data_IF_857495336261
#
_entry.id   IF_857495336261
#
_cell.length_a   1.000
_cell.length_b   1.000
_cell.length_c   1.000
_cell.angle_alpha   90.00
_cell.angle_beta   90.00
_cell.angle_gamma   90.00
#
_symmetry.space_group_name_H-M   'P 1'
#
loop_
_entity.id
_entity.type
_entity.pdbx_description
1 polymer ?
#
# COMPACT_ATOMS: atom_id res chain seq x y z
N UNK A 1 -5.65 5.51 21.07
CA UNK A 1 -5.27 4.53 19.55
C UNK A 1 -5.31 5.73 18.72
N UNK A 2 -4.59 6.08 17.52
CA UNK A 2 -4.47 7.04 16.46
C UNK A 2 -5.09 6.68 15.49
N UNK A 3 -6.18 7.40 14.71
CA UNK A 3 -6.82 6.44 13.83
C UNK A 3 -6.10 6.26 12.25
N UNK A 4 -6.42 5.63 11.72
CA UNK A 4 -5.97 4.46 10.25
C UNK A 4 -5.37 6.14 9.35
N UNK A 5 -6.32 7.54 9.06
CA UNK A 5 -6.18 8.25 8.57
C UNK A 5 -4.41 9.50 9.33
N UNK A 6 -4.77 9.74 10.79
CA UNK A 6 -3.81 10.15 11.62
C UNK A 6 -2.55 9.42 11.15
N UNK A 7 -2.51 7.89 10.91
CA UNK A 7 -1.20 8.02 11.02
C UNK A 7 -0.64 7.81 9.29
N UNK A 8 -1.70 7.95 8.30
CA UNK A 8 -0.83 7.83 6.97
C UNK A 8 -1.13 9.45 6.83
N UNK A 9 -1.13 10.28 7.55
CA UNK A 9 -0.70 11.91 7.45
C UNK A 9 0.72 12.17 8.21
N UNK A 10 0.71 11.29 9.22
CA UNK A 10 2.00 10.91 10.12
C UNK A 10 3.33 10.44 8.63
N UNK A 11 2.89 9.78 7.88
CA UNK A 11 3.75 8.93 7.16
C UNK A 11 4.46 9.85 6.07
N UNK A 12 3.11 10.64 5.50
CA UNK A 12 3.02 11.42 4.66
C UNK A 12 4.15 12.80 4.70
N UNK A 13 3.59 13.01 5.98
CA UNK A 13 4.45 14.55 6.49
C UNK A 13 6.01 14.16 6.66
N UNK A 14 5.76 13.16 7.26
CA UNK A 14 7.34 12.60 8.00
C UNK A 14 8.37 11.97 6.52
N UNK A 15 7.40 11.57 5.94
CA UNK A 15 8.50 11.75 4.56
C UNK A 15 8.97 12.66 3.76
N UNK A 16 8.41 13.83 3.78
CA UNK A 16 8.68 15.26 3.00
C UNK A 16 9.43 15.50 4.14
N UNK A 17 9.41 15.45 5.19
CA UNK A 17 10.00 16.57 6.09
C UNK A 17 11.47 15.83 6.47
N UNK A 18 11.89 14.23 6.34
CA UNK A 18 12.65 13.70 6.62
C UNK A 18 13.43 13.53 5.28
N UNK A 19 12.64 13.73 3.92
CA UNK A 19 13.62 13.79 2.56
C UNK A 19 14.15 15.51 2.44
N UNK A 20 13.15 16.49 3.10
CA UNK A 20 13.92 17.65 3.40
C UNK A 20 15.00 17.78 4.03
N UNK A 21 14.94 17.31 5.15
CA UNK A 21 15.91 17.34 6.51
C UNK A 21 17.37 16.00 5.80
N UNK A 22 16.89 15.49 5.50
CA UNK A 22 18.21 14.92 4.90
C UNK A 22 18.52 14.70 3.70
N UNK A 23 18.44 15.72 3.12
CA UNK A 23 19.14 16.30 1.77
C UNK A 23 20.03 17.22 2.43
N UNK A 24 19.11 17.91 3.05
CA UNK A 24 20.13 19.33 3.24
C UNK A 24 20.85 18.87 5.35
N UNK A 25 20.62 18.28 5.64
CA UNK A 25 21.16 17.81 6.99
C UNK A 25 22.25 16.87 6.55
N UNK A 26 22.58 15.87 5.82
CA UNK A 26 23.11 14.66 4.88
C UNK A 26 24.29 15.36 4.53
N UNK A 27 24.02 16.52 3.75
CA UNK A 27 24.78 17.79 3.37
C UNK A 27 25.89 18.79 4.24
N UNK A 28 25.16 19.10 5.22
CA UNK A 28 25.64 19.73 6.39
C UNK A 28 26.26 19.05 7.49
N UNK A 29 26.08 17.92 7.50
CA UNK A 29 26.88 16.27 8.61
C UNK A 29 28.19 16.01 7.90
N UNK A 30 27.98 15.46 6.11
CA UNK A 30 29.37 15.43 5.26
C UNK A 30 30.52 16.60 5.00
N UNK A 31 29.68 17.88 5.04
CA UNK A 31 31.12 19.35 5.71
C UNK A 31 32.16 18.89 6.17
N UNK A 32 32.01 18.68 7.45
CA UNK A 32 33.24 17.85 8.58
C UNK A 32 33.60 16.67 8.38
N UNK A 33 32.72 15.72 7.45
CA UNK A 33 33.60 14.66 7.64
C UNK A 33 34.32 14.10 5.82
N UNK A 34 33.74 15.21 4.56
CA UNK A 34 34.29 14.70 3.66
C UNK A 34 35.84 14.92 3.86
N UNK A 35 36.46 13.81 3.96
CA UNK A 35 37.76 13.44 3.57
C UNK A 35 37.87 13.67 1.87
N UNK A 36 38.86 15.09 1.64
CA UNK A 36 39.11 15.76 0.75
C UNK A 36 39.58 15.01 0.12
N UNK A 37 40.65 13.89 0.58
CA UNK A 37 41.46 12.78 -0.60
C UNK A 37 40.76 11.99 -1.30
N UNK A 38 39.29 11.90 -1.26
CA UNK A 38 38.30 10.75 -1.71
C UNK A 38 37.56 11.69 -3.16
N UNK A 39 37.60 11.33 -4.53
CA UNK A 39 36.90 12.04 -5.07
C UNK A 39 35.65 11.81 -5.50
N UNK A 40 34.67 11.28 -3.85
CA UNK A 40 33.34 10.68 -3.82
C UNK A 40 32.19 11.45 -3.91
N UNK A 41 31.06 11.66 -4.35
CA UNK A 41 30.41 12.71 -4.27
C UNK A 41 28.91 11.71 -3.92
N UNK A 42 28.50 11.01 -2.43
CA UNK A 42 27.18 10.46 -2.54
C UNK A 42 25.93 11.47 -2.65
N UNK A 43 24.93 11.15 -3.35
CA UNK A 43 23.62 11.83 -3.33
C UNK A 43 22.60 10.99 -3.12
N UNK A 44 21.56 11.00 -2.00
CA UNK A 44 20.20 10.93 -1.85
C UNK A 44 19.25 10.65 -2.91
N UNK A 45 18.89 9.86 -3.68
CA UNK A 45 18.44 9.89 -4.76
C UNK A 45 16.92 9.24 -4.60
N UNK A 46 16.86 8.39 -3.19
CA UNK A 46 15.59 8.07 -3.14
C UNK A 46 15.75 7.85 -1.29
N UNK A 47 13.93 7.75 -0.67
CA UNK A 47 14.37 7.16 0.45
C UNK A 47 12.92 7.04 0.79
N UNK A 48 12.55 5.41 1.67
CA UNK A 48 11.30 5.27 1.82
C UNK A 48 11.63 5.06 3.57
N UNK A 49 10.07 5.02 4.00
CA UNK A 49 10.01 5.32 5.13
C UNK A 49 9.56 3.46 5.37
N UNK A 50 9.99 2.60 6.39
CA UNK A 50 9.39 0.97 6.41
C UNK A 50 8.88 0.94 7.18
N UNK A 51 8.80 2.07 8.65
CA UNK A 51 8.11 1.66 9.85
C UNK A 51 8.13 2.66 10.94
N UNK A 52 7.17 3.10 11.31
CA UNK A 52 6.77 4.42 12.42
C UNK A 52 6.22 3.84 13.51
N UNK A 53 6.90 3.87 14.94
CA UNK A 53 6.23 3.37 16.22
C UNK A 53 6.67 4.77 17.15
N UNK A 54 5.08 4.63 17.57
CA UNK A 54 4.80 5.53 18.97
C UNK A 54 6.07 5.20 19.65
N UNK A 55 7.01 6.01 20.33
CA UNK A 55 8.11 5.67 21.29
C UNK A 55 8.06 7.13 22.86
N UNK A 56 6.69 7.73 22.75
CA UNK A 56 6.11 8.37 23.33
C UNK A 56 5.25 9.02 23.25
N UNK A 57 4.38 10.15 24.25
CA UNK A 57 3.00 10.62 23.84
C UNK A 57 3.00 11.41 22.48
N UNK A 58 4.29 12.16 22.48
CA UNK A 58 3.80 13.42 21.47
C UNK A 58 5.45 12.80 20.54
N UNK A 59 6.00 11.43 20.65
CA UNK A 59 7.17 11.27 20.12
C UNK A 59 7.09 10.25 19.40
N UNK A 60 7.98 9.84 17.95
CA UNK A 60 7.99 8.39 17.00
C UNK A 60 9.43 8.23 17.10
N UNK A 61 9.44 7.29 16.65
CA UNK A 61 10.61 6.70 16.34
C UNK A 61 10.04 6.26 14.74
N UNK A 62 11.05 6.30 13.70
CA UNK A 62 10.60 5.97 11.81
C UNK A 62 11.84 5.04 11.60
N UNK A 63 11.61 4.10 10.78
CA UNK A 63 12.94 3.37 10.35
C UNK A 63 12.70 3.52 8.78
N UNK A 64 13.85 4.09 7.90
CA UNK A 64 13.74 4.50 6.40
C UNK A 64 14.56 3.66 6.13
N UNK A 65 15.18 3.70 5.00
CA UNK A 65 15.92 3.44 3.67
C UNK A 65 16.04 4.68 3.22
N UNK A 66 17.35 4.79 2.83
CA UNK A 66 17.77 5.50 1.51
C UNK A 66 18.68 5.06 0.07
N UNK A 67 18.39 5.03 -0.68
CA UNK A 67 19.26 5.20 -2.10
C UNK A 67 19.97 6.10 -1.78
N UNK A 68 21.54 5.55 -1.96
CA UNK A 68 22.85 6.81 -2.22
C UNK A 68 23.61 6.23 -3.80
N UNK A 69 23.66 7.40 -4.70
CA UNK A 69 24.32 7.33 -5.58
C UNK A 69 25.57 7.91 -5.19
N UNK A 70 26.63 7.10 -5.20
CA UNK A 70 28.01 7.01 -5.23
C UNK A 70 28.90 7.60 -6.47
N UNK A 71 29.40 8.35 -6.90
CA UNK A 71 29.77 8.90 -8.05
C UNK A 71 31.21 8.78 -7.68
N UNK A 72 32.10 8.01 -8.78
CA UNK A 72 33.25 7.71 -8.24
C UNK A 72 34.43 7.65 -9.53
N UNK A 73 34.61 8.81 -9.97
CA UNK A 73 35.01 9.13 -11.59
C UNK A 73 33.62 9.13 -12.52
N UNK A 74 34.06 8.23 -13.61
CA UNK A 74 32.99 7.91 -14.15
C UNK A 74 31.87 6.68 -14.07
N UNK A 75 32.33 6.08 -12.85
CA UNK A 75 31.85 5.11 -12.49
C UNK A 75 30.51 5.55 -11.15
N UNK A 76 29.17 4.68 -11.43
CA UNK A 76 28.09 5.09 -10.51
C UNK A 76 27.61 3.73 -9.75
N UNK A 77 27.59 3.72 -8.53
CA UNK A 77 27.54 3.09 -7.50
C UNK A 77 26.18 3.10 -6.76
N UNK A 78 25.22 2.44 -6.75
CA UNK A 78 23.70 2.52 -5.90
C UNK A 78 24.28 1.79 -4.51
N UNK A 79 23.67 2.42 -3.58
CA UNK A 79 23.96 2.02 -1.78
C UNK A 79 23.05 1.85 -1.00
N UNK A 80 22.38 1.00 -0.53
CA UNK A 80 21.49 1.19 0.60
C UNK A 80 21.74 1.13 1.94
N UNK A 81 21.25 2.07 2.27
CA UNK A 81 21.18 2.02 4.03
C UNK A 81 20.01 2.54 4.74
N UNK A 82 20.07 1.90 6.12
CA UNK A 82 19.34 1.70 7.00
C UNK A 82 19.01 2.53 8.05
N UNK A 83 17.94 3.49 8.22
CA UNK A 83 18.36 4.36 9.36
C UNK A 83 17.05 4.60 10.44
N UNK A 84 17.35 4.42 11.78
CA UNK A 84 16.62 4.80 12.88
C UNK A 84 16.36 6.51 13.28
N UNK A 85 15.28 7.00 13.01
CA UNK A 85 15.37 8.82 13.42
C UNK A 85 13.96 9.12 14.98
N UNK A 86 14.36 9.50 15.20
CA UNK A 86 12.94 10.44 16.40
C UNK A 86 12.55 11.65 16.13
N UNK A 87 11.36 11.65 16.42
CA UNK A 87 10.82 12.61 15.61
C UNK A 87 9.57 13.26 16.98
N UNK A 88 9.54 14.51 17.29
CA UNK A 88 8.63 14.82 17.86
C UNK A 88 7.30 15.70 17.15
N UNK A 89 5.76 15.41 17.22
CA UNK A 89 5.34 15.78 16.59
C UNK A 89 3.71 16.68 17.57
N UNK A 90 3.95 17.87 17.09
CA UNK A 90 3.48 18.76 18.40
C UNK A 90 1.78 18.46 18.09
N UNK A 91 0.78 19.20 18.65
CA UNK A 91 -0.79 19.01 18.38
C UNK A 91 -0.76 19.59 17.51
N UNK A 92 -0.63 20.72 16.58
CA UNK A 92 -0.50 21.32 15.27
C UNK A 92 0.01 20.70 13.98
N UNK A 93 0.64 19.31 14.44
CA UNK A 93 1.25 18.24 13.38
C UNK A 93 2.15 18.72 13.11
N UNK A 94 2.51 19.93 13.59
CA UNK A 94 4.01 20.08 13.20
C UNK A 94 5.02 18.79 13.74
N UNK A 95 6.57 18.79 13.31
CA UNK A 95 7.21 18.06 13.45
C UNK A 95 8.79 18.81 13.47
N UNK A 96 9.54 18.03 14.26
CA UNK A 96 10.85 18.36 14.17
C UNK A 96 11.80 16.83 14.50
N UNK A 97 12.67 16.53 14.44
CA UNK A 97 13.84 15.91 14.61
C UNK A 97 14.41 16.14 15.83
N UNK A 98 13.95 15.68 16.90
CA UNK A 98 14.50 15.08 18.29
C UNK A 98 15.73 14.45 18.83
N UNK A 99 16.04 13.59 17.83
CA UNK A 99 17.57 12.61 17.61
C UNK A 99 17.88 12.25 16.05
N UNK A 100 19.45 12.62 15.71
CA UNK A 100 20.01 12.14 14.93
C UNK A 100 19.92 10.97 14.55
N UNK A 101 19.69 10.51 12.86
CA UNK A 101 19.48 9.28 12.35
C UNK A 101 20.38 8.48 13.45
N UNK A 102 19.92 7.44 13.68
CA UNK A 102 21.04 5.90 13.93
C UNK A 102 21.24 5.12 12.80
N UNK A 103 22.15 4.36 12.46
CA UNK A 103 22.26 3.58 11.21
C UNK A 103 21.11 1.92 11.95
N UNK A 104 20.87 1.04 11.48
CA UNK A 104 19.42 0.64 11.47
C UNK A 104 20.02 -0.54 10.58
N UNK A 105 19.22 -1.89 11.40
CA UNK A 105 19.64 -3.06 10.21
C UNK A 105 19.00 -3.06 9.16
N UNK A 106 19.54 -3.44 8.05
CA UNK A 106 18.90 -3.67 6.43
C UNK A 106 17.67 -4.38 6.95
N UNK A 107 16.51 -3.62 6.21
CA UNK A 107 14.78 -4.70 6.06
C UNK A 107 15.25 -5.31 5.14
N UNK A 108 14.87 -6.98 5.58
CA UNK A 108 14.71 -7.99 4.80
C UNK A 108 13.56 -8.25 4.18
N UNK A 109 12.90 -9.17 3.17
CA UNK A 109 12.15 -9.73 2.50
C UNK A 109 11.84 -10.55 4.26
N UNK A 110 10.33 -10.96 3.95
CA UNK A 110 9.89 -12.23 4.71
C UNK A 110 9.99 -12.76 3.99
N UNK A 111 10.50 -14.41 4.40
CA UNK A 111 9.98 -15.26 4.07
C UNK A 111 9.01 -16.38 4.23
N UNK A 112 7.62 -15.58 4.64
CA UNK A 112 6.76 -16.08 4.68
C UNK A 112 5.96 -15.79 3.03
N UNK A 113 5.74 -17.07 2.35
CA UNK A 113 4.44 -17.35 1.58
C UNK A 113 3.38 -17.73 1.66
N UNK A 114 2.28 -16.81 0.82
CA UNK A 114 1.00 -16.82 1.29
C UNK A 114 0.16 -17.81 0.80
N UNK A 115 -0.46 -18.85 1.66
CA UNK A 115 -1.36 -19.67 1.25
C UNK A 115 -1.93 -19.38 0.01
N UNK A 116 -2.02 -19.88 -1.13
CA UNK A 116 -2.94 -19.98 -2.56
C UNK A 116 -4.25 -20.38 -2.18
N UNK A 117 -5.37 -19.67 -1.87
CA UNK A 117 -6.36 -20.17 -2.10
C UNK A 117 -7.03 -21.10 -2.69
N UNK A 118 -7.51 -22.55 -2.08
CA UNK A 118 -8.31 -23.78 -2.83
C UNK A 118 -9.68 -23.54 -3.20
N UNK A 119 -10.23 -24.12 -3.96
CA UNK A 119 -11.91 -23.92 -4.39
C UNK A 119 -12.18 -25.42 -3.59
N UNK A 120 -13.51 -24.23 -3.33
CA UNK A 120 -14.07 -25.70 -2.01
C UNK A 120 -14.57 -26.43 -3.27
N UNK A 121 -14.57 -27.75 -3.35
CA UNK A 121 -14.78 -29.29 -4.22
C UNK A 121 -16.52 -29.41 -3.92
N UNK A 122 -16.92 -29.00 -3.00
CA UNK A 122 -18.54 -29.17 -2.19
C UNK A 122 -19.21 -27.94 -3.09
N UNK A 123 -18.92 -26.94 -3.66
CA UNK A 123 -19.66 -25.60 -4.62
C UNK A 123 -19.97 -26.43 -6.13
N UNK A 124 -20.92 -26.67 -6.26
CA UNK A 124 -21.54 -27.11 -7.68
C UNK A 124 -21.15 -26.17 -8.36
N UNK A 125 -20.87 -26.70 -9.90
CA UNK A 125 -20.45 -26.11 -10.73
C UNK A 125 -21.58 -24.87 -11.58
N UNK A 126 -22.99 -24.91 -11.34
CA UNK A 126 -23.93 -23.93 -11.52
C UNK A 126 -23.87 -23.43 -10.67
N UNK A 127 -23.39 -22.80 -9.30
CA UNK A 127 -23.10 -22.05 -8.72
C UNK A 127 -22.15 -21.24 -8.91
N UNK A 128 -21.16 -21.75 -8.99
CA UNK A 128 -19.75 -21.23 -9.18
C UNK A 128 -20.08 -20.70 -10.31
N UNK A 129 -20.57 -20.91 -11.39
CA UNK A 129 -20.75 -19.98 -13.06
C UNK A 129 -21.68 -18.48 -12.44
N UNK A 130 -22.61 -19.00 -12.15
CA UNK A 130 -23.40 -18.06 -11.59
C UNK A 130 -23.03 -17.08 -10.90
N UNK A 131 -22.56 -17.01 -9.79
CA UNK A 131 -21.85 -16.31 -8.70
C UNK A 131 -20.73 -15.38 -9.52
N UNK A 132 -19.78 -16.36 -10.25
CA UNK A 132 -19.28 -15.59 -11.45
C UNK A 132 -19.51 -14.31 -12.36
N UNK A 133 -20.60 -14.91 -13.34
CA UNK A 133 -21.41 -14.39 -13.73
C UNK A 133 -21.92 -12.68 -13.37
N UNK A 134 -22.32 -13.26 -11.94
CA UNK A 134 -23.11 -11.96 -10.85
C UNK A 134 -21.45 -10.81 -10.83
N UNK A 135 -20.20 -11.69 -9.99
CA UNK A 135 -19.04 -10.87 -10.31
C UNK A 135 -18.69 -10.38 -11.61
N UNK A 136 -18.91 -10.66 -12.69
CA UNK A 136 -18.20 -9.98 -14.31
C UNK A 136 -19.42 -8.73 -14.04
N UNK A 137 -20.65 -9.15 -13.91
CA UNK A 137 -21.82 -7.52 -14.36
C UNK A 137 -21.13 -6.69 -13.46
N UNK A 138 -20.85 -7.37 -11.50
CA UNK A 138 -20.95 -6.04 -10.72
C UNK A 138 -19.38 -5.25 -10.94
N UNK A 139 -18.18 -5.97 -11.49
CA UNK A 139 -17.36 -5.46 -11.25
C UNK A 139 -16.86 -4.54 -13.31
N UNK A 140 -18.05 -4.58 -14.00
CA UNK A 140 -18.36 -3.58 -15.46
C UNK A 140 -19.14 -2.76 -15.00
N UNK A 141 -19.26 -3.14 -13.87
CA UNK A 141 -20.28 -1.35 -13.15
C UNK A 141 -19.70 -0.57 -11.78
N UNK A 142 -19.01 -1.33 -11.37
CA UNK A 142 -18.61 -0.61 -9.92
C UNK A 142 -17.70 0.27 -10.30
N UNK A 143 -16.40 -0.13 -11.05
CA UNK A 143 -15.29 1.61 -11.10
C UNK A 143 -16.44 3.16 -11.50
N UNK A 144 -17.03 2.98 -11.98
CA UNK A 144 -18.36 4.12 -12.21
C UNK A 144 -19.58 4.19 -11.42
N UNK A 145 -19.59 3.33 -11.01
CA UNK A 145 -21.17 3.64 -10.33
C UNK A 145 -21.27 4.08 -9.65
N UNK A 146 -22.60 4.54 -9.20
CA UNK A 146 -23.23 5.74 -8.31
C UNK A 146 -23.65 4.87 -7.25
N UNK A 147 -23.99 5.47 -5.71
CA UNK A 147 -24.19 4.41 -4.72
C UNK A 147 -25.55 4.09 -4.79
N UNK A 148 -26.97 4.69 -5.64
CA UNK A 148 -27.82 4.03 -6.17
C UNK A 148 -27.28 3.09 -6.87
N UNK A 149 -26.84 2.96 -8.02
CA UNK A 149 -26.46 1.51 -8.85
C UNK A 149 -26.16 0.74 -8.31
N UNK A 150 -25.31 0.74 -6.96
CA UNK A 150 -24.66 -0.27 -6.04
C UNK A 150 -25.62 -0.54 -5.08
N UNK A 151 -26.22 -0.39 -4.74
CA UNK A 151 -27.67 -0.45 -3.70
C UNK A 151 -28.43 -2.06 -4.36
N UNK A 152 -28.05 -1.84 -5.60
CA UNK A 152 -28.59 -3.58 -6.38
C UNK A 152 -27.78 -4.71 -6.20
N UNK A 153 -26.87 -4.34 -5.78
CA UNK A 153 -25.28 -5.59 -6.18
C UNK A 153 -25.23 -5.75 -4.46
N UNK A 154 -24.65 -4.40 -3.57
CA UNK A 154 -24.19 -4.57 -2.20
C UNK A 154 -25.45 -4.52 -1.05
N UNK A 155 -25.69 -4.80 0.20
CA UNK A 155 -26.32 -4.76 1.17
C UNK A 155 -26.00 -3.89 1.86
N UNK A 156 -26.26 -2.80 1.88
CA UNK A 156 -26.27 -1.54 2.98
C UNK A 156 -24.89 -0.73 2.14
N UNK A 157 -23.82 -0.31 2.99
CA UNK A 157 -22.71 0.47 2.33
C UNK A 157 -21.55 -0.25 2.40
N UNK A 158 -21.66 -1.79 2.57
CA UNK A 158 -20.11 -2.41 2.48
C UNK A 158 -19.48 -2.18 1.61
N UNK A 159 -19.78 -1.51 0.55
CA UNK A 159 -18.96 -1.18 -0.89
C UNK A 159 -19.02 0.60 -1.26
N UNK A 160 -18.30 1.42 -1.26
CA UNK A 160 -18.64 2.68 -1.31
C UNK A 160 -18.36 2.92 -3.14
N UNK A 161 -19.22 4.09 -3.71
CA UNK A 161 -18.62 4.31 -4.74
C UNK A 161 -16.89 4.90 -5.84
N UNK A 162 -16.25 3.94 -6.23
CA UNK A 162 -14.98 4.63 -6.00
C UNK A 162 -14.60 5.62 -7.04
N UNK A 163 -15.72 6.23 -8.03
CA UNK A 163 -15.59 7.27 -9.11
C UNK A 163 -14.05 6.98 -9.95
N UNK A 164 -13.75 6.26 -10.41
CA UNK A 164 -12.75 6.03 -11.54
C UNK A 164 -12.99 5.12 -12.55
N UNK A 165 -12.20 6.17 -13.79
CA UNK A 165 -12.41 5.95 -14.83
C UNK A 165 -11.61 4.47 -15.14
N UNK A 166 -11.87 3.16 -14.78
CA UNK A 166 -11.58 2.13 -15.00
C UNK A 166 -12.61 1.11 -16.05
N UNK A 167 -11.39 0.29 -16.90
CA UNK A 167 -12.54 -0.34 -17.42
C UNK A 167 -12.45 -1.65 -17.43
N UNK A 168 -13.52 -2.32 -16.96
CA UNK A 168 -13.50 -3.90 -16.82
C UNK A 168 -12.84 -4.85 -17.93
N UNK A 169 -11.78 -5.81 -17.59
CA UNK A 169 -11.00 -6.49 -18.78
C UNK A 169 -11.75 -7.75 -18.17
N UNK A 170 -11.43 -8.66 -17.29
CA UNK A 170 -11.69 -10.11 -16.74
C UNK A 170 -11.42 -10.28 -15.27
N UNK A 171 -11.77 -11.21 -15.01
CA UNK A 171 -11.85 -11.97 -13.64
C UNK A 171 -10.59 -12.87 -13.37
N UNK A 172 -9.70 -12.81 -12.56
CA UNK A 172 -8.97 -13.90 -12.72
C UNK A 172 -8.75 -14.59 -11.28
N UNK A 173 -9.05 -16.21 -11.91
CA UNK A 173 -8.33 -17.20 -10.54
C UNK A 173 -9.91 -16.81 -9.57
N UNK A 174 -11.07 -16.76 -10.18
CA UNK A 174 -12.10 -17.04 -9.04
C UNK A 174 -12.46 -18.15 -7.79
N UNK A 175 -11.90 -17.81 -6.94
CA UNK A 175 -11.56 -18.97 -5.97
C UNK A 175 -13.37 -18.45 -4.20
N UNK A 176 -13.94 -19.76 -4.91
CA UNK A 176 -15.59 -19.62 -3.99
C UNK A 176 -15.10 -20.73 -3.00
N UNK A 177 -15.42 -20.36 -1.93
CA UNK A 177 -16.07 -21.18 -0.45
C UNK A 177 -17.37 -21.40 0.16
N UNK A 178 -17.91 -22.32 0.63
CA UNK A 178 -19.11 -22.10 1.41
C UNK A 178 -18.71 -21.46 3.07
N UNK A 179 -19.34 -20.74 3.55
CA UNK A 179 -18.96 -20.29 4.68
C UNK A 179 -20.63 -20.02 5.46
N UNK A 180 -21.19 -21.41 5.76
CA UNK A 180 -22.56 -21.55 6.57
C UNK A 180 -23.57 -21.30 4.99
N UNK A 181 -24.52 -20.15 5.17
CA UNK A 181 -25.78 -19.66 3.96
C UNK A 181 -25.24 -19.16 2.86
N UNK A 182 -23.65 -18.22 2.75
CA UNK A 182 -23.03 -17.76 2.22
C UNK A 182 -21.79 -18.40 1.53
N UNK A 183 -21.22 -17.24 0.47
CA UNK A 183 -20.35 -17.60 -0.62
C UNK A 183 -19.56 -16.82 -0.34
N UNK A 184 -18.11 -17.26 0.02
CA UNK A 184 -17.09 -16.49 0.39
C UNK A 184 -16.08 -16.67 -1.42
N UNK A 185 -15.51 -15.59 -1.33
CA UNK A 185 -15.20 -15.06 -2.74
C UNK A 185 -13.51 -14.65 -2.68
N UNK A 186 -12.61 -15.11 -3.18
CA UNK A 186 -11.17 -14.54 -3.28
C UNK A 186 -11.25 -14.12 -4.96
N UNK A 187 -11.19 -13.18 -5.02
CA UNK A 187 -10.87 -12.96 -7.09
C UNK A 187 -9.98 -11.98 -7.07
N UNK A 188 -9.39 -11.78 -8.09
CA UNK A 188 -8.44 -10.77 -8.62
C UNK A 188 -9.32 -10.35 -9.93
N UNK A 189 -9.12 -9.04 -10.26
CA UNK A 189 -9.49 -8.65 -11.10
C UNK A 189 -8.83 -7.34 -11.97
N UNK A 190 -9.10 -7.50 -13.28
CA UNK A 190 -8.19 -6.79 -14.14
C UNK A 190 -9.00 -5.53 -14.77
N UNK A 191 -8.35 -4.64 -14.44
CA UNK A 191 -8.74 -3.08 -15.18
C UNK A 191 -7.89 -2.42 -15.95
N UNK A 192 -8.42 -1.69 -16.90
CA UNK A 192 -7.52 -0.72 -17.45
C UNK A 192 -7.64 0.54 -16.82
N UNK A 193 -6.74 1.36 -16.69
CA UNK A 193 -6.60 2.62 -16.10
C UNK A 193 -6.89 3.30 -17.47
N UNK A 194 -7.83 4.30 -17.68
CA UNK A 194 -8.22 5.16 -18.45
C UNK A 194 -7.01 6.70 -18.80
N UNK A 195 -6.99 6.55 -17.87
CA UNK A 195 -6.05 7.78 -17.63
C UNK A 195 -4.33 7.48 -17.61
N UNK A 196 -3.78 6.61 -17.04
CA UNK A 196 -2.53 6.24 -16.77
C UNK A 196 -2.39 5.33 -18.21
N UNK A 197 -3.15 4.23 -18.56
CA UNK A 197 -3.45 3.28 -19.69
C UNK A 197 -2.30 2.21 -19.17
N UNK A 198 -2.45 1.82 -17.76
CA UNK A 198 -1.68 0.91 -17.63
C UNK A 198 -3.11 -0.26 -16.93
N UNK A 199 -2.48 -1.33 -17.35
CA UNK A 199 -3.58 -2.92 -16.57
C UNK A 199 -3.09 -2.75 -15.02
N UNK A 200 -4.40 -2.57 -13.93
CA UNK A 200 -4.13 -2.56 -12.95
C UNK A 200 -4.95 -4.14 -12.40
N UNK A 201 -4.28 -4.98 -11.46
CA UNK A 201 -4.94 -6.17 -11.06
C UNK A 201 -4.99 -5.86 -9.46
N UNK A 202 -6.70 -6.14 -8.98
CA UNK A 202 -6.73 -5.37 -7.72
C UNK A 202 -8.01 -6.78 -7.26
N UNK A 203 -7.02 -7.31 -5.77
CA UNK A 203 -7.84 -8.42 -5.56
C UNK A 203 -8.71 -7.80 -4.17
N UNK A 204 -9.64 -9.08 -4.54
CA UNK A 204 -10.86 -8.88 -4.07
C UNK A 204 -11.37 -10.24 -2.77
N UNK A 205 -11.48 -9.63 -1.36
CA UNK A 205 -12.27 -11.14 -0.63
C UNK A 205 -13.72 -10.54 -0.72
N UNK A 206 -14.91 -11.07 -0.98
CA UNK A 206 -16.13 -10.81 -0.91
C UNK A 206 -16.95 -11.90 0.17
N UNK A 207 -18.14 -11.57 0.41
CA UNK A 207 -18.80 -12.40 0.97
C UNK A 207 -20.34 -11.73 0.42
N UNK A 208 -20.75 -13.17 -0.68
CA UNK A 208 -21.73 -12.85 -1.33
C UNK A 208 -23.09 -14.11 -0.64
N UNK A 209 -24.40 -13.44 -0.88
CA UNK A 209 -25.41 -13.87 -0.39
C UNK A 209 -26.20 -14.22 -1.49
N UNK A 210 -26.68 -15.25 -1.50
CA UNK A 210 -27.95 -15.83 -2.46
C UNK A 210 -29.32 -15.67 -1.86
N UNK A 211 -30.41 -14.78 -2.12
CA UNK A 211 -31.93 -15.05 -1.75
C UNK A 211 -32.58 -15.37 -3.35
N UNK A 212 -33.02 -14.27 -3.98
CA UNK A 212 -33.75 -14.10 -5.22
C UNK A 212 -32.74 -13.90 -6.49
N UNK A 213 -31.91 -13.19 -5.66
CA UNK A 213 -30.17 -13.03 -6.44
C UNK A 213 -29.21 -12.49 -5.92
N UNK A 214 -28.10 -12.84 -6.18
CA UNK A 214 -26.76 -12.71 -5.38
C UNK A 214 -26.68 -11.12 -4.99
N UNK A 215 -26.26 -10.98 -3.37
CA UNK A 215 -25.78 -9.77 -3.26
C UNK A 215 -24.50 -9.64 -2.38
N UNK A 216 -23.42 -8.62 -2.54
CA UNK A 216 -22.11 -8.60 -1.80
C UNK A 216 -22.58 -8.00 -0.35
N UNK A 217 -22.38 -9.05 0.90
CA UNK A 217 -22.84 -8.46 2.04
C UNK A 217 -21.41 -7.78 3.20
N UNK A 218 -20.26 -8.13 2.61
CA UNK A 218 -18.72 -7.71 2.66
C UNK A 218 -17.74 -7.71 1.82
#
# INVERSE_FOLDING_TARGET
MLSYSTMWEIIRCTMQAISGYLTKKLQDLNVDTIRTDILTSPTVTDAIVWNIEQSGTDTFSATYEVDQQIKEGEQTTTVKATYTVKVHVDADRDMVIIQNPTLAPAIEKSDYEPKTPEADASVDADTVNDATAFLETFFKLYPTATAKELAYYVFGNVLEPIGRDYLYSELVNPVLTKDGDNMKVKVAVKFLDNQTKATQVLQYELILHKDSNWKIIM
#
